data_IF_906622476282
#
_entry.id   IF_906622476282
#
_cell.length_a   1.000
_cell.length_b   1.000
_cell.length_c   1.000
_cell.angle_alpha   90.00
_cell.angle_beta   90.00
_cell.angle_gamma   90.00
#
_symmetry.space_group_name_H-M   'P 1'
#
loop_
_entity.id
_entity.type
_entity.pdbx_description
1 polymer ?
#
# COMPACT_ATOMS: atom_id res chain seq x y z
N UNK A 1 -16.52 -5.59 -1.91
CA UNK A 1 -15.32 -5.22 -2.88
C UNK A 1 -14.32 -4.43 -2.17
N UNK A 2 -13.29 -4.28 -2.65
CA UNK A 2 -12.35 -4.00 -1.91
C UNK A 2 -12.23 -2.11 -1.85
N UNK A 3 -12.24 -1.47 -1.11
CA UNK A 3 -12.42 -0.06 -1.53
C UNK A 3 -10.91 0.51 -2.21
N UNK A 4 -11.09 1.16 -3.40
CA UNK A 4 -9.65 1.63 -4.29
C UNK A 4 -9.96 3.13 -4.56
N UNK A 5 -8.58 3.80 -4.08
CA UNK A 5 -8.26 5.03 -4.13
C UNK A 5 -7.35 5.23 -5.63
N UNK A 6 -7.68 6.24 -6.30
CA UNK A 6 -7.36 6.50 -7.32
C UNK A 6 -6.92 8.09 -7.54
N UNK A 7 -5.36 8.39 -8.14
CA UNK A 7 -4.96 9.81 -8.07
C UNK A 7 -3.53 9.69 -8.92
N UNK A 8 -2.80 10.81 -8.62
CA UNK A 8 -1.53 11.26 -9.35
C UNK A 8 -0.36 10.76 -8.41
N UNK A 9 1.09 10.42 -9.14
CA UNK A 9 1.45 10.66 -7.96
C UNK A 9 3.26 11.18 -8.80
N UNK A 10 3.76 12.21 -8.61
CA UNK A 10 4.72 12.76 -9.53
C UNK A 10 6.18 11.93 -9.13
N UNK A 11 6.29 11.38 -8.14
CA UNK A 11 7.66 10.92 -7.27
C UNK A 11 7.30 9.36 -7.19
N UNK A 12 7.57 8.70 -9.02
CA UNK A 12 7.40 6.91 -8.72
C UNK A 12 8.94 6.26 -8.61
N UNK A 13 9.81 6.89 -7.63
CA UNK A 13 11.43 6.73 -7.85
C UNK A 13 11.10 5.45 -7.35
N UNK A 14 10.40 5.16 -6.10
CA UNK A 14 9.80 4.25 -4.84
C UNK A 14 8.95 3.49 -5.56
N UNK A 15 9.66 2.22 -5.43
CA UNK A 15 8.67 0.67 -6.32
C UNK A 15 7.03 1.03 -5.05
N UNK A 16 7.74 0.59 -4.08
CA UNK A 16 6.42 0.73 -3.18
C UNK A 16 5.82 2.06 -2.51
N UNK A 17 5.02 1.99 -2.25
CA UNK A 17 3.70 3.15 -1.58
C UNK A 17 3.21 2.28 -0.80
N UNK A 18 2.72 3.08 0.24
CA UNK A 18 1.22 3.27 0.96
C UNK A 18 0.41 3.90 1.57
N UNK A 19 -0.75 3.99 1.35
CA UNK A 19 -1.90 5.23 1.65
C UNK A 19 -2.48 4.79 2.98
N UNK A 20 -2.69 5.51 4.56
CA UNK A 20 -2.89 5.37 5.25
C UNK A 20 -4.19 6.22 5.32
N UNK A 21 -5.41 5.74 5.65
CA UNK A 21 -6.66 6.41 5.53
C UNK A 21 -6.87 6.53 7.15
N UNK A 22 -7.27 7.43 7.40
CA UNK A 22 -8.10 7.54 8.70
C UNK A 22 -9.34 8.62 8.53
N UNK A 23 -10.76 7.98 9.31
CA UNK A 23 -11.56 8.13 9.42
C UNK A 23 -12.06 9.14 10.20
N UNK A 24 -12.89 10.00 10.57
CA UNK A 24 -13.57 10.96 11.62
C UNK A 24 -14.21 10.68 12.51
N UNK A 25 -14.23 9.24 12.79
CA UNK A 25 -14.32 8.04 13.48
C UNK A 25 -13.44 7.43 14.43
N UNK A 26 -12.12 7.39 13.66
CA UNK A 26 -10.67 7.14 14.02
C UNK A 26 -10.71 5.50 13.35
N UNK A 27 -11.05 5.06 12.79
CA UNK A 27 -11.03 3.51 12.12
C UNK A 27 -9.42 3.85 10.88
N UNK A 28 -8.53 2.72 10.66
CA UNK A 28 -7.80 3.58 9.69
C UNK A 28 -8.14 2.29 8.68
N UNK A 29 -7.84 2.22 6.98
CA UNK A 29 -7.58 1.59 6.08
C UNK A 29 -6.26 1.85 5.79
N UNK A 30 -5.44 0.53 5.32
CA UNK A 30 -4.61 0.64 4.84
C UNK A 30 -4.36 0.24 3.51
N UNK A 31 -4.02 1.46 2.13
CA UNK A 31 -4.43 0.84 1.05
C UNK A 31 -2.88 0.86 0.38
N UNK A 32 -2.48 -0.17 -0.53
CA UNK A 32 -0.51 -0.07 -1.45
C UNK A 32 -1.42 0.11 -2.60
N UNK A 33 -0.15 0.34 -3.08
CA UNK A 33 0.07 0.48 -4.30
C UNK A 33 0.06 -0.76 -5.40
N UNK A 34 -0.38 -0.80 -6.30
CA UNK A 34 -0.76 -1.94 -6.99
C UNK A 34 -0.27 -1.75 -8.63
N UNK A 35 -0.10 -0.46 -9.18
CA UNK A 35 0.76 -0.22 -9.92
C UNK A 35 1.98 0.70 -10.55
N UNK A 36 2.54 -0.08 -11.70
CA UNK A 36 3.94 0.97 -11.50
C UNK A 36 4.23 1.60 -12.80
N UNK A 37 4.55 2.58 -12.78
CA UNK A 37 5.10 3.40 -14.28
C UNK A 37 3.57 3.92 -15.54
N UNK A 38 2.51 3.51 -14.52
CA UNK A 38 1.40 4.21 -15.55
C UNK A 38 1.29 5.58 -15.22
N UNK A 39 0.17 6.34 -15.77
CA UNK A 39 0.01 8.07 -15.83
C UNK A 39 -1.18 7.90 -13.96
N UNK A 40 -1.89 6.73 -14.13
CA UNK A 40 -2.93 7.21 -13.13
C UNK A 40 -2.24 5.98 -11.58
N UNK A 41 -2.21 6.62 -10.69
CA UNK A 41 -1.17 5.55 -9.36
C UNK A 41 -2.74 5.16 -8.61
N UNK A 42 -3.07 3.62 -8.34
CA UNK A 42 -4.09 3.28 -7.76
C UNK A 42 -3.48 2.69 -6.50
N UNK A 43 -4.57 2.89 -5.42
CA UNK A 43 -4.21 2.48 -4.22
C UNK A 43 -5.60 0.78 -3.81
N UNK A 44 -5.60 -0.16 -3.65
CA UNK A 44 -6.10 -0.92 -3.48
C UNK A 44 -6.16 -1.63 -2.01
N UNK A 45 -7.60 -1.73 -1.06
CA UNK A 45 -7.40 -1.72 0.48
C UNK A 45 -6.65 -2.82 1.12
N UNK A 46 -5.79 -2.81 1.58
CA UNK A 46 -4.91 -4.39 2.23
C UNK A 46 -5.83 -5.05 2.86
N UNK A 47 -6.65 -5.92 3.14
CA UNK A 47 -7.53 -6.73 3.74
C UNK A 47 -7.00 -7.95 4.11
N UNK A 48 -6.16 -8.11 4.37
CA UNK A 48 -4.83 -9.30 5.00
C UNK A 48 -4.76 -8.44 6.10
N UNK A 49 -4.82 -7.55 6.64
CA UNK A 49 -3.90 -7.15 7.57
C UNK A 49 -5.19 -6.88 8.84
N UNK A 50 -5.02 -7.41 9.99
CA UNK A 50 -5.80 -7.39 11.42
C UNK A 50 -5.56 -6.35 11.81
N UNK A 51 -4.72 -5.11 11.91
CA UNK A 51 -4.56 -4.04 12.69
C UNK A 51 -5.40 -3.01 12.07
N UNK A 52 -5.59 -2.42 10.87
CA UNK A 52 -6.03 -1.33 10.14
C UNK A 52 -7.68 -2.57 9.22
N UNK A 53 -8.81 -1.84 10.37
CA UNK A 53 -10.06 -2.01 9.96
C UNK A 53 -10.72 -1.70 8.94
N UNK A 54 -10.62 -0.65 8.18
CA UNK A 54 -10.79 0.18 6.76
C UNK A 54 -11.67 1.29 7.16
N UNK A 55 -12.21 1.83 6.52
CA UNK A 55 -12.73 2.99 6.75
C UNK A 55 -14.87 2.69 6.81
N UNK A 56 -14.97 3.64 7.88
CA UNK A 56 -16.54 2.96 8.44
C UNK A 56 -17.23 3.61 7.00
N UNK A 57 -18.48 2.58 7.06
CA UNK A 57 -19.07 3.06 6.03
C UNK A 57 -19.68 4.23 6.34
N UNK A 58 -20.14 4.72 7.49
CA UNK A 58 -20.66 6.12 8.09
C UNK A 58 -20.01 7.38 8.48
N UNK A 59 -18.39 7.13 8.15
CA UNK A 59 -17.76 8.08 7.77
C UNK A 59 -18.04 9.47 6.95
N UNK A 60 -17.36 10.01 7.46
CA UNK A 60 -17.70 11.55 6.70
C UNK A 60 -16.56 12.59 5.85
N UNK A 61 -15.50 11.94 6.68
CA UNK A 61 -14.02 12.65 6.01
C UNK A 61 -13.16 11.57 6.62
N UNK A 62 -11.86 11.00 5.69
CA UNK A 62 -11.24 10.50 5.39
C UNK A 62 -9.88 11.60 5.41
N UNK A 63 -9.12 11.23 6.16
CA UNK A 63 -7.41 12.25 5.97
C UNK A 63 -6.99 10.71 5.62
N UNK A 64 -5.69 11.57 4.60
CA UNK A 64 -5.05 10.58 3.68
C UNK A 64 -3.91 11.00 3.88
N UNK A 65 -2.69 9.41 4.34
CA UNK A 65 -1.62 10.69 4.66
C UNK A 65 -0.46 9.48 4.08
N UNK A 66 0.16 9.89 3.50
CA UNK A 66 1.11 8.83 1.80
C UNK A 66 2.27 8.03 2.80
N UNK A 67 2.82 7.25 2.57
CA UNK A 67 4.13 6.44 3.17
C UNK A 67 4.64 5.75 1.97
N UNK A 68 6.47 6.24 1.87
CA UNK A 68 6.98 6.14 0.86
C UNK A 68 8.10 4.66 1.54
N UNK A 69 8.53 3.66 1.14
CA UNK A 69 9.21 2.81 1.44
C UNK A 69 11.17 3.20 0.83
N UNK A 70 11.67 4.45 1.88
CA UNK A 70 12.72 5.41 1.62
C UNK A 70 14.03 4.37 1.66
N UNK A 71 14.16 3.53 2.17
CA UNK A 71 14.97 2.20 2.18
C UNK A 71 15.18 1.32 1.04
N UNK A 72 16.22 1.40 0.49
CA UNK A 72 16.57 0.51 -0.49
C UNK A 72 17.39 -1.04 0.24
N UNK A 73 17.04 -1.48 1.79
CA UNK A 73 17.13 -2.28 2.13
C UNK A 73 16.91 -3.59 1.89
N UNK A 74 15.72 -3.23 1.54
CA UNK A 74 14.33 -4.70 1.75
C UNK A 74 14.39 -5.12 0.21
N UNK A 75 15.58 -5.04 -0.36
CA UNK A 75 15.65 -6.39 -1.91
C UNK A 75 16.08 -7.19 -1.19
N UNK A 76 15.11 -8.68 -0.59
CA UNK A 76 15.50 -9.81 -0.26
C UNK A 76 15.15 -10.84 -1.91
N UNK A 77 15.98 -11.28 -2.58
CA UNK A 77 15.56 -12.29 -3.71
C UNK A 77 14.97 -13.70 -3.51
N UNK A 78 13.69 -13.55 -3.81
CA UNK A 78 12.97 -14.66 -3.58
C UNK A 78 12.40 -15.36 -4.94
N UNK A 79 12.76 -16.54 -4.98
CA UNK A 79 12.04 -17.49 -5.89
C UNK A 79 10.87 -17.65 -5.99
N UNK A 80 9.50 -17.06 -7.25
CA UNK A 80 8.31 -17.23 -7.52
C UNK A 80 8.75 -18.42 -7.90
N UNK A 81 7.37 -19.10 -7.68
CA UNK A 81 6.90 -20.47 -8.44
C UNK A 81 5.78 -20.02 -9.21
N UNK A 82 5.78 -19.54 -10.84
CA UNK A 82 4.98 -19.61 -11.65
C UNK A 82 4.58 -21.37 -11.76
N UNK A 83 3.18 -21.78 -11.14
CA UNK A 83 2.28 -22.04 -11.77
C UNK A 83 1.83 -22.07 -12.99
N UNK A 84 2.91 -23.04 -14.30
CA UNK A 84 2.20 -23.30 -15.77
C UNK A 84 3.30 -23.99 -16.79
N UNK A 85 4.71 -23.76 -16.30
CA UNK A 85 5.56 -24.72 -16.67
C UNK A 85 6.55 -24.90 -15.88
N UNK A 86 7.08 -26.33 -15.39
CA UNK A 86 7.94 -26.49 -14.49
C UNK A 86 9.28 -26.19 -14.61
N UNK A 87 9.77 -25.70 -15.56
CA UNK A 87 11.33 -24.77 -15.85
C UNK A 87 11.31 -23.56 -16.59
N UNK A 88 10.68 -22.75 -15.58
CA UNK A 88 11.75 -21.63 -16.03
C UNK A 88 11.73 -20.94 -14.38
N UNK A 89 12.78 -20.72 -14.25
CA UNK A 89 13.44 -19.86 -13.02
C UNK A 89 13.15 -18.51 -12.95
N UNK A 90 11.99 -17.86 -12.33
CA UNK A 90 12.10 -15.94 -12.83
C UNK A 90 12.53 -15.84 -11.07
N UNK A 91 14.07 -15.18 -11.00
CA UNK A 91 14.68 -14.34 -10.13
C UNK A 91 13.53 -13.19 -9.92
N UNK A 92 13.25 -13.22 -8.93
CA UNK A 92 12.26 -11.68 -8.19
C UNK A 92 12.88 -10.80 -6.84
N UNK A 93 12.56 -10.11 -7.22
CA UNK A 93 13.23 -9.24 -5.61
C UNK A 93 12.38 -8.74 -5.17
N UNK A 94 11.60 -9.19 -3.78
CA UNK A 94 10.73 -8.26 -2.81
C UNK A 94 11.38 -9.18 -1.58
N UNK A 95 10.10 -9.17 -0.48
CA UNK A 95 10.26 -9.56 0.62
C UNK A 95 9.36 -10.31 1.30
N UNK A 96 9.42 -11.32 2.56
CA UNK A 96 8.41 -11.67 2.98
C UNK A 96 8.22 -11.27 4.75
N UNK A 97 7.02 -10.91 4.68
CA UNK A 97 6.69 -10.03 5.90
C UNK A 97 6.56 -11.01 7.20
N UNK A 98 7.33 -10.62 7.70
CA UNK A 98 6.31 -11.48 9.21
C UNK A 98 5.55 -11.18 9.38
N UNK A 99 4.13 -12.31 9.64
CA UNK A 99 3.03 -12.14 9.76
C UNK A 99 2.41 -10.62 10.75
N UNK A 100 3.43 -10.79 11.78
CA UNK A 100 2.97 -9.54 13.11
C UNK A 100 3.50 -8.02 12.93
N UNK A 101 4.14 -7.80 11.58
CA UNK A 101 4.96 -6.57 11.85
C UNK A 101 3.89 -5.77 10.60
N UNK A 102 3.87 -4.64 11.33
CA UNK A 102 3.34 -3.13 10.71
C UNK A 102 4.23 -2.95 9.30
N UNK A 103 3.21 -3.05 8.13
CA UNK A 103 3.68 -2.64 6.64
C UNK A 103 4.56 -1.13 7.07
N UNK A 104 3.73 -0.36 7.40
CA UNK A 104 4.07 1.20 7.71
C UNK A 104 5.49 1.21 8.74
N UNK A 105 5.91 0.24 9.64
CA UNK A 105 7.50 0.87 10.50
C UNK A 105 7.90 0.50 9.46
N UNK A 106 8.38 0.22 8.26
CA UNK A 106 9.51 0.15 7.61
C UNK A 106 9.61 1.36 6.28
N UNK A 107 8.39 2.32 6.59
CA UNK A 107 8.33 3.36 5.54
C UNK A 107 8.19 4.28 6.25
N UNK A 108 8.72 5.77 5.47
CA UNK A 108 8.74 6.91 5.82
C UNK A 108 7.68 8.02 5.43
N UNK A 109 6.78 8.57 6.63
CA UNK A 109 5.83 9.51 6.10
C UNK A 109 6.30 10.61 5.06
N UNK A 110 5.42 10.64 3.96
CA UNK A 110 5.58 11.61 2.97
C UNK A 110 4.97 13.46 3.61
N UNK A 111 5.82 14.54 3.57
CA UNK A 111 5.48 15.34 4.08
C UNK A 111 3.65 16.05 3.58
N UNK A 112 3.22 16.40 4.06
CA UNK A 112 1.40 16.58 3.87
C UNK A 112 0.12 15.59 3.82
N UNK A 113 -0.98 16.42 4.64
CA UNK A 113 -1.71 15.35 4.48
C UNK A 113 -3.28 15.68 3.68
N UNK A 114 -3.98 15.10 3.35
CA UNK A 114 -5.43 15.45 2.28
C UNK A 114 -6.49 14.70 2.92
N UNK A 115 -7.17 15.88 3.73
CA UNK A 115 -8.82 15.95 3.83
C UNK A 115 -9.50 15.09 2.52
N UNK A 116 -10.39 14.28 3.11
CA UNK A 116 -11.59 14.13 1.72
C UNK A 116 -12.90 14.20 2.05
N UNK A 117 -13.90 14.28 1.34
CA UNK A 117 -15.10 14.47 1.80
C UNK A 117 -15.62 13.32 1.51
N UNK A 118 -16.20 12.18 1.64
CA UNK A 118 -16.88 10.62 1.54
C UNK A 118 -18.61 11.06 2.15
N UNK A 119 -19.40 10.44 0.86
CA UNK A 119 -21.12 10.54 0.84
C UNK A 119 -21.35 9.32 1.77
#
# INVERSE_FOLDING_TARGET
>A
MASTIYGNLDNKEYEDYYLLGTDDKGNQGLYRMTNYGDTETVFEESRNNTKYKGISPDAKTVTLELYVNKEEKNRTTYKKYETGTEDTYGEGVGRVYESDEDPLDLYSPVEGKIEIKIR
#
